data_IF_792159469705
#
_entry.id   IF_792159469705
#
_cell.length_a   1.000
_cell.length_b   1.000
_cell.length_c   1.000
_cell.angle_alpha   90.00
_cell.angle_beta   90.00
_cell.angle_gamma   90.00
#
_symmetry.space_group_name_H-M   'P 1'
#
loop_
_entity.id
_entity.type
_entity.pdbx_description
1 polymer ?
#
# COMPACT_ATOMS: atom_id res chain seq x y z
N UNK A 1 -3.09 -6.75 -16.59
CA UNK A 1 -1.93 -7.21 -16.86
C UNK A 1 -2.11 -8.13 -15.59
N UNK A 2 -0.98 -9.04 -15.79
CA UNK A 2 -1.10 -10.46 -14.95
C UNK A 2 -0.18 -10.04 -13.32
N UNK A 3 -0.69 -10.18 -12.57
CA UNK A 3 0.14 -9.93 -11.24
C UNK A 3 1.66 -9.98 -11.21
N UNK A 4 1.95 -11.46 -11.58
CA UNK A 4 3.42 -11.36 -11.75
C UNK A 4 3.97 -10.19 -12.49
N UNK A 5 3.63 -9.93 -13.45
CA UNK A 5 4.30 -9.10 -14.32
C UNK A 5 4.11 -7.48 -13.53
N UNK A 6 2.89 -7.41 -12.62
CA UNK A 6 2.96 -6.24 -12.09
C UNK A 6 4.11 -5.84 -10.83
N UNK A 7 4.47 -7.48 -10.29
CA UNK A 7 5.49 -7.74 -9.12
C UNK A 7 6.70 -7.32 -9.83
N UNK A 8 6.71 -8.17 -11.04
CA UNK A 8 8.74 -7.87 -11.85
C UNK A 8 8.84 -6.22 -12.22
N UNK A 9 7.71 -5.83 -12.46
CA UNK A 9 7.95 -4.49 -13.06
C UNK A 9 8.09 -3.22 -12.37
N UNK A 10 7.59 -3.15 -11.08
CA UNK A 10 7.91 -2.44 -9.78
C UNK A 10 9.12 -2.43 -9.62
N UNK A 11 9.06 -0.69 -9.95
CA UNK A 11 10.47 0.31 -9.23
C UNK A 11 9.83 1.34 -8.09
N UNK A 12 11.04 1.37 -7.90
CA UNK A 12 10.95 2.87 -6.54
C UNK A 12 10.95 4.25 -7.21
N UNK A 13 10.41 5.12 -7.12
CA UNK A 13 10.20 6.28 -7.56
C UNK A 13 10.12 7.40 -6.46
N UNK A 14 10.98 8.18 -6.97
CA UNK A 14 11.44 9.37 -5.90
C UNK A 14 11.35 10.75 -6.06
N UNK A 15 10.50 11.25 -7.61
CA UNK A 15 9.85 12.29 -7.79
C UNK A 15 8.19 12.02 -8.58
N UNK A 16 7.64 12.68 -7.39
CA UNK A 16 6.05 12.46 -7.53
C UNK A 16 5.35 14.13 -7.86
N UNK A 17 4.12 14.16 -8.33
CA UNK A 17 3.37 15.36 -8.73
C UNK A 17 3.40 15.80 -7.73
N UNK A 18 2.76 17.38 -7.70
CA UNK A 18 2.10 17.96 -6.61
C UNK A 18 0.57 18.26 -6.55
N UNK A 19 0.18 16.62 -5.98
CA UNK A 19 -0.86 16.24 -6.00
C UNK A 19 -1.38 15.36 -4.61
N UNK A 20 -2.63 15.52 -4.25
CA UNK A 20 -2.77 14.50 -2.92
C UNK A 20 -3.59 13.21 -3.40
N UNK A 21 -3.32 12.19 -3.12
CA UNK A 21 -3.73 10.62 -3.13
C UNK A 21 -5.42 10.88 -2.68
N UNK A 22 -6.03 10.40 -3.37
CA UNK A 22 -7.61 10.18 -2.78
C UNK A 22 -7.51 9.33 -1.66
N UNK A 23 -8.32 9.67 -0.73
CA UNK A 23 -8.76 8.60 0.34
C UNK A 23 -8.83 7.10 0.30
N UNK A 24 -9.89 6.94 -0.94
CA UNK A 24 -10.14 5.48 -1.27
C UNK A 24 -9.32 5.00 -1.64
N UNK A 25 -8.07 5.11 -2.29
CA UNK A 25 -6.60 4.78 -2.62
C UNK A 25 -6.36 3.97 -1.77
N UNK A 26 -5.83 5.07 -0.49
CA UNK A 26 -5.33 5.02 0.62
C UNK A 26 -5.80 3.95 1.52
N UNK A 27 -6.96 3.62 1.29
CA UNK A 27 -7.97 2.21 2.23
C UNK A 27 -7.98 1.39 1.55
N UNK A 28 -7.99 1.40 0.00
CA UNK A 28 -7.66 -0.05 -0.45
C UNK A 28 -6.28 -0.18 -0.56
N UNK A 29 -5.45 0.26 -0.33
CA UNK A 29 -3.90 0.01 0.22
C UNK A 29 -3.65 -1.00 1.61
N UNK A 30 -4.20 0.06 2.66
CA UNK A 30 -4.65 -0.42 4.28
C UNK A 30 -4.88 -1.85 3.98
N UNK A 31 -6.27 -1.97 3.46
CA UNK A 31 -7.15 -3.40 3.35
C UNK A 31 -6.33 -4.01 2.61
N UNK A 32 -5.15 -4.38 1.61
CA UNK A 32 -4.60 -5.06 1.06
C UNK A 32 -3.46 -5.28 1.63
N UNK A 33 -2.95 -4.59 2.86
CA UNK A 33 -1.91 -4.81 3.86
C UNK A 33 -2.50 -5.54 5.09
N UNK A 34 -3.63 -5.04 5.53
CA UNK A 34 -4.92 -5.95 6.29
C UNK A 34 -4.76 -7.31 6.14
N UNK A 35 -4.86 -7.67 4.90
CA UNK A 35 -5.30 -9.08 4.61
C UNK A 35 -3.78 -10.29 4.06
N UNK A 36 -2.85 -9.25 4.28
CA UNK A 36 -2.08 -10.45 4.27
C UNK A 36 -1.25 -11.46 5.78
N UNK A 37 -1.05 -12.55 5.49
CA UNK A 37 -0.94 -13.04 6.49
C UNK A 37 0.17 -12.68 7.54
N UNK A 38 -0.38 -12.98 9.03
CA UNK A 38 0.32 -12.94 10.36
C UNK A 38 0.62 -13.93 11.32
N UNK A 39 1.90 -14.14 11.88
CA UNK A 39 2.15 -15.23 12.76
C UNK A 39 0.86 -14.99 13.59
N UNK A 40 0.59 -16.13 14.36
CA UNK A 40 -0.45 -16.32 14.83
C UNK A 40 -1.56 -15.57 14.74
N UNK A 41 -2.22 -15.54 13.70
CA UNK A 41 -2.99 -14.13 13.33
C UNK A 41 -3.45 -12.97 14.34
N UNK A 42 -1.76 -12.28 14.38
CA UNK A 42 -1.38 -11.74 15.65
C UNK A 42 -1.84 -9.95 15.08
N UNK A 43 -2.12 -9.75 13.76
CA UNK A 43 -2.13 -8.86 13.12
C UNK A 43 -1.74 -7.77 13.59
N UNK A 44 -0.32 -7.28 13.95
CA UNK A 44 1.07 -6.24 14.31
C UNK A 44 1.10 -5.19 13.79
N UNK A 45 -0.01 -5.08 12.71
CA UNK A 45 0.51 -3.77 11.57
C UNK A 45 -0.23 -2.70 12.00
N UNK A 46 0.67 -1.47 12.03
CA UNK A 46 -0.22 -0.39 12.70
C UNK A 46 0.33 0.54 11.68
N UNK A 47 -0.73 1.40 11.26
CA UNK A 47 -0.60 2.87 9.84
C UNK A 47 -1.06 3.91 10.14
N UNK A 48 0.33 5.18 10.00
CA UNK A 48 -0.39 6.51 10.51
C UNK A 48 -0.38 7.06 8.94
N UNK A 49 -1.62 7.46 8.71
CA UNK A 49 -1.48 8.74 7.54
C UNK A 49 -1.00 9.87 8.38
N UNK A 50 0.03 10.53 7.36
CA UNK A 50 0.71 11.62 7.84
C UNK A 50 0.30 12.55 6.69
N UNK A 51 -0.30 13.78 6.92
CA UNK A 51 -0.38 14.87 6.05
C UNK A 51 -0.52 15.87 7.18
N UNK A 52 -0.22 17.20 6.56
CA UNK A 52 0.35 18.55 6.98
C UNK A 52 -1.65 19.12 7.42
#
# INVERSE_FOLDING_TARGET
MEILDIIKNRRSVREFLDKEVDDSLIEKILEAGRWAPSGLNNQPWRFVIVRD
#
